data_IF_490110361788
#
_entry.id   IF_490110361788
#
_cell.length_a   1.000
_cell.length_b   1.000
_cell.length_c   1.000
_cell.angle_alpha   90.00
_cell.angle_beta   90.00
_cell.angle_gamma   90.00
#
_symmetry.space_group_name_H-M   'P 1'
#
loop_
_entity.id
_entity.type
_entity.pdbx_description
1 polymer ?
#
# COMPACT_ATOMS: atom_id res chain seq x y z
N UNK A 1 -20.14 -24.35 -31.88
CA UNK A 1 -20.29 -23.50 -30.00
C UNK A 1 -19.16 -24.06 -29.00
N UNK A 2 -18.33 -23.61 -29.04
CA UNK A 2 -17.20 -24.19 -28.03
C UNK A 2 -17.20 -23.50 -26.83
N UNK A 3 -17.71 -24.41 -25.49
CA UNK A 3 -17.46 -24.10 -24.33
C UNK A 3 -16.40 -23.57 -24.08
N UNK A 4 -15.56 -22.25 -23.29
CA UNK A 4 -14.30 -22.44 -22.83
C UNK A 4 -13.89 -22.96 -21.69
N UNK A 5 -12.56 -23.68 -22.14
CA UNK A 5 -12.28 -24.67 -21.29
C UNK A 5 -11.79 -24.03 -20.18
N UNK A 6 -11.77 -24.37 -18.68
CA UNK A 6 -11.37 -23.78 -17.30
C UNK A 6 -9.71 -24.01 -17.76
N UNK A 7 -9.30 -22.37 -17.61
CA UNK A 7 -7.46 -22.79 -17.14
C UNK A 7 -7.63 -22.75 -16.07
N UNK A 8 -7.44 -23.73 -15.72
CA UNK A 8 -6.92 -24.24 -14.41
C UNK A 8 -5.05 -24.04 -14.50
N UNK A 9 -5.05 -22.79 -13.92
CA UNK A 9 -3.30 -22.37 -13.97
C UNK A 9 -3.37 -21.65 -12.65
N UNK A 10 -2.60 -21.93 -11.61
CA UNK A 10 -2.70 -21.40 -10.26
C UNK A 10 -1.75 -20.15 -10.14
N UNK A 11 -0.58 -20.18 -11.52
CA UNK A 11 -0.06 -18.89 -11.90
C UNK A 11 -0.51 -17.55 -12.00
N UNK A 12 -2.23 -17.59 -12.16
CA UNK A 12 -2.65 -16.12 -12.32
C UNK A 12 -3.60 -16.15 -11.01
N UNK A 13 -3.61 -16.77 -10.24
CA UNK A 13 -4.42 -16.59 -8.46
C UNK A 13 -4.29 -15.63 -8.12
N UNK A 14 -3.29 -14.25 -7.91
CA UNK A 14 -3.42 -13.31 -7.33
C UNK A 14 -4.52 -12.23 -7.98
N UNK A 15 -4.52 -12.44 -9.36
CA UNK A 15 -5.56 -11.08 -9.40
C UNK A 15 -7.05 -11.45 -9.33
N UNK A 16 -7.03 -13.30 -8.68
CA UNK A 16 -8.62 -13.30 -8.32
C UNK A 16 -9.21 -13.76 -6.87
N UNK A 17 -8.10 -14.03 -6.50
CA UNK A 17 -8.54 -13.73 -4.69
C UNK A 17 -7.42 -12.95 -4.27
N UNK A 18 -8.21 -12.26 -2.56
CA UNK A 18 -7.07 -11.45 -1.78
C UNK A 18 -6.53 -12.59 -1.27
N UNK A 19 -4.76 -12.59 -1.20
CA UNK A 19 -4.39 -13.53 0.34
C UNK A 19 -4.56 -13.22 1.28
N UNK A 20 -5.12 -11.55 1.81
CA UNK A 20 -5.31 -11.92 3.21
C UNK A 20 -6.89 -12.19 3.76
N UNK A 21 -7.44 -11.89 3.13
CA UNK A 21 -8.90 -11.93 3.75
C UNK A 21 -9.76 -12.84 3.03
N UNK A 22 -9.42 -14.22 1.91
CA UNK A 22 -9.87 -14.87 0.62
C UNK A 22 -11.07 -14.46 0.03
N UNK A 23 -11.44 -13.22 0.19
CA UNK A 23 -12.32 -12.93 -1.23
C UNK A 23 -11.79 -13.25 -2.21
N UNK A 24 -13.05 -14.02 -2.97
CA UNK A 24 -13.07 -14.27 -4.28
C UNK A 24 -14.26 -13.34 -4.97
N UNK A 25 -13.91 -13.20 -6.32
CA UNK A 25 -14.56 -12.80 -7.16
C UNK A 25 -15.33 -11.28 -7.11
N UNK A 26 -14.87 -10.35 -7.85
CA UNK A 26 -14.73 -8.40 -7.67
C UNK A 26 -14.45 -7.82 -6.58
N UNK A 27 -13.87 -8.14 -5.68
CA UNK A 27 -13.32 -6.50 -4.99
C UNK A 27 -12.19 -6.22 -4.93
N UNK A 28 -11.16 -6.42 -6.30
CA UNK A 28 -9.87 -6.46 -6.39
C UNK A 28 -9.94 -4.87 -7.83
N UNK A 29 -9.83 -3.80 -7.28
CA UNK A 29 -9.02 -2.50 -7.77
C UNK A 29 -7.94 -3.14 -8.31
N UNK A 30 -7.49 -3.05 -9.47
CA UNK A 30 -6.46 -3.38 -10.31
C UNK A 30 -6.06 -2.01 -10.82
N UNK A 31 -4.52 -1.84 -10.98
CA UNK A 31 -3.81 -0.62 -11.29
C UNK A 31 -2.84 -1.07 -12.43
N UNK A 32 -2.53 -0.54 -13.68
CA UNK A 32 -1.01 -1.03 -13.73
C UNK A 32 -0.33 0.18 -13.93
N UNK A 33 0.91 -0.40 -13.54
CA UNK A 33 2.22 0.77 -12.96
C UNK A 33 3.22 0.52 -13.90
N UNK A 34 3.86 -0.75 -14.88
CA UNK A 34 4.55 -0.76 -15.81
C UNK A 34 4.29 -2.17 -16.70
N UNK A 35 4.28 -1.99 -17.74
CA UNK A 35 4.09 -2.91 -19.13
C UNK A 35 5.75 -2.72 -19.59
N UNK A 36 6.11 -3.59 -19.63
CA UNK A 36 7.35 -3.87 -20.53
C UNK A 36 7.22 -5.13 -21.68
N UNK A 37 7.21 -5.05 -22.88
CA UNK A 37 6.95 -6.52 -23.44
C UNK A 37 5.82 -7.21 -23.04
N UNK A 38 6.36 -8.56 -22.98
CA UNK A 38 5.36 -9.24 -22.41
C UNK A 38 5.44 -9.18 -20.93
N UNK A 39 5.56 -8.57 -19.95
CA UNK A 39 6.19 -7.96 -18.75
C UNK A 39 5.18 -7.02 -18.19
N UNK A 40 4.25 -7.04 -17.42
CA UNK A 40 3.86 -6.09 -16.48
C UNK A 40 3.72 -5.98 -14.89
N UNK A 41 3.69 -4.59 -14.82
CA UNK A 41 3.94 -4.70 -12.83
C UNK A 41 2.11 -4.26 -13.03
N UNK A 42 1.08 -4.83 -12.06
CA UNK A 42 0.10 -4.39 -11.04
C UNK A 42 0.09 -3.93 -9.57
N UNK A 43 -0.42 -3.00 -9.45
CA UNK A 43 -1.10 -3.15 -8.17
C UNK A 43 -2.22 -3.16 -8.00
N UNK A 44 -2.73 -4.12 -6.83
CA UNK A 44 -4.18 -4.70 -6.57
C UNK A 44 -4.54 -4.63 -5.34
N UNK A 45 -5.62 -3.95 -5.65
CA UNK A 45 -5.93 -3.51 -3.54
C UNK A 45 -7.52 -4.09 -3.44
N UNK A 46 -7.82 -4.70 -2.36
CA UNK A 46 -8.85 -5.54 -2.02
C UNK A 46 -9.82 -4.39 -1.28
N UNK A 47 -11.02 -4.14 -2.21
CA UNK A 47 -11.96 -3.63 -1.27
C UNK A 47 -12.49 -3.39 -0.42
N UNK A 48 -12.36 -5.04 0.11
CA UNK A 48 -13.31 -5.70 1.16
C UNK A 48 -12.19 -5.46 2.69
N UNK A 49 -11.06 -5.27 2.77
CA UNK A 49 -9.80 -5.79 3.51
C UNK A 49 -9.31 -4.30 3.40
N UNK A 50 -8.74 -3.79 2.29
CA UNK A 50 -8.19 -2.90 2.44
C UNK A 50 -6.62 -3.42 1.69
N UNK A 51 -6.23 -4.32 2.30
CA UNK A 51 -5.24 -4.77 2.14
C UNK A 51 -4.77 -4.71 0.32
N UNK A 52 -3.32 -4.41 0.37
CA UNK A 52 -2.70 -4.53 -1.34
C UNK A 52 -1.60 -5.57 -1.33
N UNK A 53 -1.52 -5.88 -3.06
CA UNK A 53 -0.65 -6.85 -3.30
C UNK A 53 -0.01 -6.01 -4.43
N UNK A 54 1.69 -6.53 -4.64
CA UNK A 54 1.92 -5.73 -5.93
C UNK A 54 2.10 -7.07 -6.85
N UNK A 55 2.07 -6.77 -7.71
CA UNK A 55 1.96 -8.39 -8.97
C UNK A 55 2.56 -8.07 -10.38
N UNK A 56 3.74 -9.03 -10.39
CA UNK A 56 4.24 -9.00 -11.39
C UNK A 56 4.28 -10.60 -12.43
N UNK A 57 3.24 -9.96 -13.79
CA UNK A 57 2.97 -10.75 -14.39
C UNK A 57 3.57 -10.95 -15.84
N UNK A 58 4.32 -12.02 -15.50
CA UNK A 58 5.11 -12.51 -16.74
C UNK A 58 4.48 -13.12 -18.02
N UNK A 59 4.95 -12.62 -19.34
CA UNK A 59 3.85 -13.97 -20.52
C UNK A 59 4.84 -14.10 -21.19
N UNK A 60 5.29 -15.76 -21.40
CA UNK A 60 5.95 -16.82 -22.19
C UNK A 60 5.18 -17.28 -23.03
N UNK A 61 6.30 -18.09 -23.95
CA UNK A 61 5.61 -18.94 -25.41
C UNK A 61 4.61 -20.10 -24.92
N UNK A 62 5.07 -20.69 -23.08
CA UNK A 62 4.38 -21.21 -22.90
C UNK A 62 3.68 -21.27 -21.55
N UNK A 63 2.91 -20.05 -21.34
CA UNK A 63 2.04 -19.30 -20.38
C UNK A 63 2.00 -18.30 -20.39
N UNK A 64 1.51 -18.17 -18.99
CA UNK A 64 1.96 -16.80 -18.20
C UNK A 64 2.16 -17.00 -16.57
N UNK A 65 3.44 -16.65 -16.05
CA UNK A 65 3.34 -16.73 -14.64
C UNK A 65 3.19 -15.31 -14.11
N UNK A 66 2.80 -15.51 -12.39
CA UNK A 66 3.00 -14.43 -12.01
C UNK A 66 3.74 -14.60 -10.14
N UNK A 67 4.42 -13.62 -10.45
CA UNK A 67 4.68 -13.71 -8.88
C UNK A 67 4.35 -12.39 -8.03
N UNK A 68 3.66 -12.60 -7.05
CA UNK A 68 3.08 -11.50 -5.82
C UNK A 68 3.53 -11.31 -4.64
N UNK A 69 3.51 -10.16 -4.21
CA UNK A 69 3.64 -9.47 -2.54
C UNK A 69 2.65 -9.38 -1.91
N UNK A 70 2.53 -9.39 -1.14
CA UNK A 70 1.55 -8.67 -0.16
C UNK A 70 2.17 -6.73 0.40
N UNK A 71 1.74 -5.96 0.02
CA UNK A 71 2.77 -4.88 0.07
C UNK A 71 1.45 -3.53 1.15
N UNK A 72 1.88 -2.86 1.99
CA UNK A 72 1.20 -2.05 2.49
C UNK A 72 1.74 -0.05 1.39
N UNK A 73 2.48 -0.66 0.45
CA UNK A 73 2.53 0.24 -0.43
C UNK A 73 1.38 0.70 -1.63
N UNK A 74 1.13 2.32 -1.31
CA UNK A 74 0.22 3.07 -2.32
C UNK A 74 0.58 2.62 -3.68
N UNK A 75 -0.25 2.67 -4.99
CA UNK A 75 1.00 2.73 -6.10
C UNK A 75 1.81 4.14 -6.53
N UNK A 76 1.44 5.12 -5.62
CA UNK A 76 2.05 6.31 -5.48
C UNK A 76 3.56 5.85 -4.94
N UNK A 77 3.35 5.49 -3.42
CA UNK A 77 4.86 5.12 -3.17
C UNK A 77 5.44 3.81 -4.05
N UNK A 78 5.26 2.88 -4.63
CA UNK A 78 5.76 2.00 -5.79
C UNK A 78 6.62 2.94 -6.64
N UNK A 79 5.49 3.54 -7.20
CA UNK A 79 6.52 4.64 -8.53
C UNK A 79 7.66 5.57 -7.82
N UNK A 80 7.53 6.23 -6.56
CA UNK A 80 8.36 6.57 -6.00
C UNK A 80 9.69 5.98 -5.40
N UNK A 81 9.65 4.71 -5.10
CA UNK A 81 10.52 3.76 -4.55
C UNK A 81 11.20 2.72 -5.99
N UNK A 82 10.17 2.93 -7.05
CA UNK A 82 11.13 2.64 -8.32
C UNK A 82 12.50 3.80 -8.65
N UNK A 83 12.57 4.51 -8.54
CA UNK A 83 13.12 5.63 -8.74
C UNK A 83 13.96 6.06 -7.69
N UNK A 84 13.61 5.54 -6.31
CA UNK A 84 14.15 6.09 -5.09
C UNK A 84 16.03 5.81 -5.00
N UNK A 85 17.12 6.47 -4.19
CA UNK A 85 18.11 6.11 -3.82
C UNK A 85 18.04 4.76 -2.93
N UNK A 86 18.85 3.77 -3.52
CA UNK A 86 18.70 2.76 -2.10
C UNK A 86 19.12 2.85 -1.41
N UNK A 87 18.53 2.70 -0.02
CA UNK A 87 18.94 2.97 1.37
C UNK A 87 20.45 2.22 1.61
N UNK A 88 21.50 3.25 1.75
CA UNK A 88 22.49 3.02 2.23
C UNK A 88 23.27 2.64 3.83
N UNK A 89 24.24 2.07 4.13
CA UNK A 89 24.75 1.84 5.39
C UNK A 89 24.72 3.04 6.35
N UNK A 90 25.28 4.32 5.67
CA UNK A 90 25.19 4.91 6.24
C UNK A 90 23.96 6.04 6.46
N UNK A 91 23.03 5.83 5.69
CA UNK A 91 21.04 5.87 5.60
C UNK A 91 20.90 5.79 7.56
N UNK A 92 21.50 4.51 7.92
CA UNK A 92 20.70 3.70 8.51
C UNK A 92 21.75 4.14 9.89
N UNK A 93 22.71 4.60 9.69
CA UNK A 93 23.93 4.88 10.51
C UNK A 93 23.24 6.41 11.26
N UNK A 94 22.89 6.91 10.53
CA UNK A 94 22.57 8.53 10.78
C UNK A 94 20.99 8.64 11.34
N UNK A 95 20.37 7.78 11.10
CA UNK A 95 19.05 7.25 11.41
C UNK A 95 18.81 7.12 12.89
N UNK A 96 19.72 6.18 13.06
CA UNK A 96 20.24 5.69 14.66
C UNK A 96 20.77 6.88 15.46
N UNK A 97 21.51 7.35 14.83
CA UNK A 97 22.22 8.50 16.04
C UNK A 97 21.07 9.76 16.42
N UNK A 98 20.12 9.84 15.13
CA UNK A 98 19.14 11.22 15.57
C UNK A 98 17.96 10.92 16.07
N UNK A 99 18.12 8.90 16.00
CA UNK A 99 17.14 8.75 17.35
C UNK A 99 17.28 8.76 18.67
N UNK A 100 18.69 8.35 19.03
CA UNK A 100 19.07 8.81 20.36
C UNK A 100 19.24 10.04 20.88
N UNK A 101 18.98 11.00 19.85
CA UNK A 101 19.11 12.37 20.14
C UNK A 101 17.38 12.68 20.60
N UNK A 102 16.51 11.80 19.91
CA UNK A 102 15.56 11.79 20.15
C UNK A 102 14.40 12.17 18.82
N UNK A 103 13.69 11.31 18.86
CA UNK A 103 12.60 11.24 17.67
C UNK A 103 12.20 12.52 16.84
N UNK A 104 11.68 13.44 17.83
CA UNK A 104 11.39 15.01 17.39
C UNK A 104 12.51 15.45 16.50
N UNK A 105 13.78 14.97 16.55
CA UNK A 105 14.96 15.95 15.31
C UNK A 105 15.05 15.23 14.44
N UNK A 106 14.09 13.88 13.93
CA UNK A 106 13.93 13.15 12.57
C UNK A 106 12.81 13.47 11.91
N UNK A 107 11.90 13.45 12.38
CA UNK A 107 10.11 13.69 12.17
C UNK A 107 9.74 15.52 12.19
N UNK A 108 9.71 15.73 11.06
CA UNK A 108 8.62 16.67 11.17
C UNK A 108 7.19 16.82 12.09
N UNK A 109 7.09 16.66 13.44
CA UNK A 109 5.91 16.67 14.18
C UNK A 109 5.50 17.75 14.09
N UNK A 110 4.52 18.42 13.58
CA UNK A 110 3.97 19.86 13.56
C UNK A 110 3.57 20.19 15.41
N UNK A 111 4.39 20.76 15.83
CA UNK A 111 3.97 20.86 17.42
C UNK A 111 2.00 21.04 17.43
N UNK A 112 1.76 19.94 17.85
CA UNK A 112 0.03 20.14 18.62
C UNK A 112 -0.31 21.13 19.47
N UNK A 113 -0.63 22.45 18.22
CA UNK A 113 -1.48 23.47 19.14
C UNK A 113 -2.38 22.94 20.13
N UNK A 114 -1.94 23.01 21.77
CA UNK A 114 -2.28 22.40 22.60
C UNK A 114 -3.95 23.73 22.28
N UNK A 115 -5.14 23.19 22.07
CA UNK A 115 -6.54 23.13 22.17
C UNK A 115 -6.64 23.89 23.34
N UNK A 116 -6.64 25.35 23.69
CA UNK A 116 -6.85 26.00 24.79
C UNK A 116 -8.21 25.78 25.26
N UNK A 117 -8.74 24.69 26.85
CA UNK A 117 -9.90 24.58 26.49
C UNK A 117 -10.79 25.40 26.67
N UNK A 118 -11.78 26.26 25.74
CA UNK A 118 -11.92 27.20 25.90
C UNK A 118 -12.98 27.41 27.20
N UNK A 119 -12.90 27.93 28.22
CA UNK A 119 -13.41 27.92 29.36
C UNK A 119 -14.76 28.76 29.16
N UNK A 120 -16.06 27.28 29.55
CA UNK A 120 -17.46 27.51 29.56
C UNK A 120 -17.91 28.86 30.41
N UNK A 121 -18.32 30.13 29.74
CA UNK A 121 -19.08 31.37 30.52
C UNK A 121 -19.64 30.80 31.35
N UNK A 122 -19.74 30.72 32.55
CA UNK A 122 -20.53 30.56 33.87
C UNK A 122 -21.61 31.13 33.60
N UNK A 123 -23.02 30.81 33.16
CA UNK A 123 -24.48 31.26 33.20
C UNK A 123 -24.97 31.70 34.32
N UNK A 124 -24.92 33.21 34.82
CA UNK A 124 -25.00 33.75 36.25
C UNK A 124 -26.64 33.49 36.11
N UNK A 125 -27.31 32.78 36.81
CA UNK A 125 -28.76 32.67 37.30
C UNK A 125 -29.49 33.77 37.96
N UNK A 126 -29.90 34.16 36.86
CA UNK A 126 -31.23 35.63 37.53
C UNK A 126 -32.14 34.88 38.20
N UNK A 127 -32.19 34.67 39.60
CA UNK A 127 -33.15 34.37 40.06
C UNK A 127 -34.57 35.38 39.67
N UNK A 128 -35.83 35.08 39.64
CA UNK A 128 -36.69 35.67 40.05
C UNK A 128 -37.99 34.51 39.96
#
# INVERSE_FOLDING_TARGET
MTTPTPIGNDSLRIVSYCPLCEARFHPMQTRVLSEQGKTRLLHVTCKKCGGATLALLCENETGASTVGLVTDLSPEDVLRFHVARRVSTDDVIDVHKALGEGLSSLLPVPARKRRSRAKAPAKSRRVG
#
